data_IF_986843869082
#
_entry.id   IF_986843869082
#
_cell.length_a   1.000
_cell.length_b   1.000
_cell.length_c   1.000
_cell.angle_alpha   90.00
_cell.angle_beta   90.00
_cell.angle_gamma   90.00
#
_symmetry.space_group_name_H-M   'P 1'
#
loop_
_entity.id
_entity.type
_entity.pdbx_description
1 polymer ?
#
# COMPACT_ATOMS: atom_id res chain seq x y z
N UNK A 1 20.94 -22.27 -43.92
CA UNK A 1 20.23 -22.31 -43.41
C UNK A 1 18.97 -22.03 -44.09
N UNK A 2 18.47 -23.24 -43.90
CA UNK A 2 16.84 -22.82 -44.43
C UNK A 2 16.25 -21.49 -44.31
N UNK A 3 15.05 -21.28 -45.13
CA UNK A 3 14.18 -20.08 -44.90
C UNK A 3 13.67 -19.68 -43.48
N UNK A 4 13.08 -20.78 -43.11
CA UNK A 4 12.18 -21.53 -42.02
C UNK A 4 12.59 -21.30 -40.70
N UNK A 5 13.81 -21.92 -40.32
CA UNK A 5 15.22 -21.75 -39.49
C UNK A 5 15.12 -19.94 -39.04
N UNK A 6 15.29 -19.10 -39.81
CA UNK A 6 15.49 -18.02 -39.43
C UNK A 6 14.29 -16.94 -38.89
N UNK A 7 12.97 -17.91 -39.97
CA UNK A 7 11.60 -16.99 -39.22
C UNK A 7 11.34 -17.68 -37.95
N UNK A 8 11.65 -19.01 -37.66
CA UNK A 8 11.45 -19.57 -36.05
C UNK A 8 12.39 -18.66 -35.68
N UNK A 9 14.20 -18.75 -35.27
CA UNK A 9 14.55 -17.97 -34.44
C UNK A 9 14.34 -16.64 -34.53
N UNK A 10 14.16 -16.04 -35.39
CA UNK A 10 13.10 -14.54 -35.46
C UNK A 10 11.75 -14.60 -34.68
N UNK A 11 11.17 -15.59 -34.16
CA UNK A 11 9.48 -15.32 -33.49
C UNK A 11 9.88 -15.56 -32.53
N UNK A 12 11.08 -16.59 -32.33
CA UNK A 12 11.63 -17.06 -30.88
C UNK A 12 12.01 -15.91 -29.88
N UNK A 13 12.98 -14.90 -30.65
CA UNK A 13 13.55 -14.34 -30.23
C UNK A 13 12.60 -12.87 -29.53
N UNK A 14 11.59 -12.80 -30.61
CA UNK A 14 10.75 -11.69 -30.39
C UNK A 14 9.86 -12.25 -28.94
N UNK A 15 9.56 -13.49 -28.59
CA UNK A 15 8.88 -13.83 -27.54
C UNK A 15 9.20 -13.57 -26.34
N UNK A 16 10.88 -14.06 -26.45
CA UNK A 16 11.48 -13.90 -25.48
C UNK A 16 11.81 -12.63 -24.76
N UNK A 17 11.72 -11.39 -26.27
CA UNK A 17 11.73 -10.27 -25.39
C UNK A 17 10.54 -9.88 -25.37
N UNK A 18 9.64 -9.69 -25.67
CA UNK A 18 8.12 -9.73 -25.30
C UNK A 18 8.28 -10.49 -23.60
N UNK A 19 8.27 -11.36 -23.20
CA UNK A 19 8.13 -11.81 -22.13
C UNK A 19 8.95 -11.13 -20.91
N UNK A 20 10.25 -10.65 -21.07
CA UNK A 20 10.93 -10.25 -20.51
C UNK A 20 10.25 -8.84 -20.61
N UNK A 21 9.88 -8.11 -21.65
CA UNK A 21 9.14 -6.96 -21.24
C UNK A 21 8.16 -6.88 -20.10
N UNK A 22 7.12 -7.92 -20.56
CA UNK A 22 6.09 -8.14 -19.26
C UNK A 22 6.48 -8.49 -17.94
N UNK A 23 7.08 -8.94 -17.89
CA UNK A 23 7.87 -9.10 -16.63
C UNK A 23 8.37 -7.72 -16.20
N UNK A 24 8.78 -7.04 -16.72
CA UNK A 24 9.33 -5.92 -16.18
C UNK A 24 8.42 -4.87 -15.87
N UNK A 25 7.25 -4.90 -17.00
CA UNK A 25 5.81 -3.42 -16.68
C UNK A 25 5.33 -4.12 -15.50
N UNK A 26 4.95 -5.30 -15.48
CA UNK A 26 4.28 -6.31 -13.90
C UNK A 26 4.62 -5.83 -13.28
N UNK A 27 6.48 -6.20 -13.06
CA UNK A 27 7.02 -5.16 -11.22
C UNK A 27 6.83 -3.93 -11.02
N UNK A 28 7.03 -2.94 -12.53
CA UNK A 28 6.65 -1.76 -12.33
C UNK A 28 4.97 -1.36 -12.07
N UNK A 29 4.02 -2.38 -12.29
CA UNK A 29 3.30 -2.20 -11.85
C UNK A 29 2.74 -2.49 -10.71
N UNK A 30 3.11 -3.23 -10.22
CA UNK A 30 2.90 -3.77 -8.78
C UNK A 30 3.71 -2.73 -7.85
N UNK A 31 4.39 -2.13 -7.88
CA UNK A 31 5.71 -1.30 -7.35
C UNK A 31 4.77 0.15 -7.26
N UNK A 32 3.70 0.44 -8.15
CA UNK A 32 2.77 1.75 -8.22
C UNK A 32 1.30 1.61 -7.38
N UNK A 33 0.82 0.07 -7.66
CA UNK A 33 -0.11 0.09 -6.73
C UNK A 33 0.19 -0.18 -5.27
N UNK A 34 1.03 -0.47 -4.94
CA UNK A 34 2.01 -0.42 -3.51
C UNK A 34 1.57 0.69 -3.40
N UNK A 35 2.11 2.24 -4.10
CA UNK A 35 1.99 3.41 -3.97
C UNK A 35 1.11 3.77 -3.52
N UNK A 36 0.38 3.37 -4.63
CA UNK A 36 -0.99 4.10 -4.39
C UNK A 36 -1.84 3.43 -2.95
N UNK A 37 -1.68 2.28 -2.63
CA UNK A 37 -1.96 1.55 -1.53
C UNK A 37 -1.76 2.08 -0.21
N UNK A 38 -0.11 2.66 -0.28
CA UNK A 38 -0.19 2.94 1.00
C UNK A 38 -0.94 4.71 0.90
N UNK A 39 -1.15 5.35 0.32
CA UNK A 39 -1.77 6.57 -0.06
C UNK A 39 -3.01 6.66 0.45
N UNK A 40 -3.78 5.37 -0.18
CA UNK A 40 -4.98 5.22 0.22
C UNK A 40 -5.15 4.73 1.92
N UNK A 41 -4.06 4.24 2.81
CA UNK A 41 -4.40 4.21 3.78
C UNK A 41 -3.91 5.35 4.87
N UNK A 42 -3.46 6.19 4.14
CA UNK A 42 -3.29 7.67 4.83
C UNK A 42 -4.48 8.24 4.41
N UNK A 43 -4.88 8.25 3.27
CA UNK A 43 -6.36 8.96 3.51
C UNK A 43 -7.74 8.33 4.49
N UNK A 44 -7.01 7.10 4.23
CA UNK A 44 -8.53 6.49 5.12
C UNK A 44 -8.54 6.91 6.76
N UNK A 45 -6.98 7.54 6.76
CA UNK A 45 -6.63 7.42 8.58
C UNK A 45 -6.83 9.48 8.24
N UNK A 46 -6.91 9.97 7.35
CA UNK A 46 -7.44 11.49 7.71
C UNK A 46 -8.95 11.41 7.56
N UNK A 47 -9.60 10.52 7.19
CA UNK A 47 -11.11 10.43 6.25
C UNK A 47 -12.01 9.78 7.83
N UNK A 48 -11.04 9.36 8.85
CA UNK A 48 -11.28 8.71 10.07
C UNK A 48 -11.50 9.82 10.87
N UNK A 49 -10.54 10.92 10.82
CA UNK A 49 -10.16 11.80 12.04
C UNK A 49 -11.34 13.17 11.82
N UNK A 50 -11.55 13.01 10.20
CA UNK A 50 -11.83 13.85 9.82
C UNK A 50 -14.02 13.19 10.00
N UNK A 51 -13.71 12.36 10.07
CA UNK A 51 -15.49 11.70 10.63
C UNK A 51 -15.56 12.13 12.83
N UNK A 52 -14.28 11.56 12.93
CA UNK A 52 -14.25 12.15 14.77
C UNK A 52 -14.60 13.34 15.04
N UNK A 53 -14.05 13.88 14.26
CA UNK A 53 -13.91 15.43 14.51
C UNK A 53 -15.92 15.87 14.07
N UNK A 54 -15.93 15.26 13.44
CA UNK A 54 -17.82 15.55 12.84
C UNK A 54 -18.16 15.34 13.65
N UNK A 55 -18.33 14.10 14.56
CA UNK A 55 -19.05 13.48 15.32
C UNK A 55 -18.76 14.43 17.06
N UNK A 56 -17.62 14.78 17.12
CA UNK A 56 -17.66 15.69 18.11
C UNK A 56 -18.29 16.81 17.78
N UNK A 57 -18.43 17.46 16.61
CA UNK A 57 -19.02 18.85 16.52
C UNK A 57 -20.81 17.85 16.32
N UNK A 58 -21.41 17.19 16.01
CA UNK A 58 -22.36 17.15 16.15
C UNK A 58 -23.30 16.97 18.03
N UNK A 59 -21.89 16.37 18.60
CA UNK A 59 -22.82 15.79 20.17
C UNK A 59 -22.42 17.26 20.98
N UNK A 60 -21.89 18.47 20.22
CA UNK A 60 -22.23 19.76 21.17
C UNK A 60 -23.45 20.35 20.97
N UNK A 61 -24.34 20.86 22.11
CA UNK A 61 -25.81 21.45 22.18
C UNK A 61 -25.81 22.28 21.52
N UNK A 62 -25.35 23.10 20.70
CA UNK A 62 -25.73 24.14 19.60
C UNK A 62 -26.13 23.51 18.25
N UNK A 63 -25.60 22.24 17.38
CA UNK A 63 -25.62 21.62 16.62
C UNK A 63 -26.67 20.36 16.71
N UNK A 64 -26.79 19.67 17.83
CA UNK A 64 -27.60 18.43 18.18
C UNK A 64 -28.98 18.42 17.62
N UNK A 65 -29.28 17.49 16.51
CA UNK A 65 -30.46 17.48 16.13
C UNK A 65 -30.47 18.03 14.58
N UNK A 66 -29.03 18.56 14.22
CA UNK A 66 -29.55 19.39 12.77
C UNK A 66 -28.74 17.73 11.63
N UNK A 67 -30.22 17.84 10.47
CA UNK A 67 -30.05 17.26 9.68
C UNK A 67 -28.85 17.02 8.96
N UNK A 68 -28.14 18.70 8.46
CA UNK A 68 -27.34 18.32 6.89
C UNK A 68 -25.97 17.59 7.97
N UNK A 69 -25.39 18.00 9.20
CA UNK A 69 -24.30 17.56 10.03
C UNK A 69 -24.39 16.07 10.51
N UNK A 70 -25.58 15.49 10.34
CA UNK A 70 -26.21 14.39 10.76
C UNK A 70 -25.80 13.42 9.59
N UNK A 71 -26.10 14.06 8.10
CA UNK A 71 -25.95 13.01 6.77
C UNK A 71 -24.56 13.41 6.01
N UNK A 72 -23.61 14.44 6.83
CA UNK A 72 -22.20 14.33 6.85
C UNK A 72 -21.23 13.27 7.73
N UNK A 73 -21.55 13.30 8.64
CA UNK A 73 -20.99 11.95 9.12
C UNK A 73 -21.76 11.15 8.78
N UNK A 74 -22.70 10.97 8.61
CA UNK A 74 -22.38 9.29 7.93
C UNK A 74 -22.43 9.18 6.64
N UNK A 75 -21.83 10.43 5.61
CA UNK A 75 -21.61 10.15 4.67
C UNK A 75 -19.99 9.97 4.99
N UNK A 76 -19.68 10.66 5.79
CA UNK A 76 -18.08 10.31 6.09
C UNK A 76 -17.42 8.92 6.74
N UNK A 77 -18.84 8.19 7.40
CA UNK A 77 -18.33 7.26 7.84
C UNK A 77 -17.94 5.89 6.62
N UNK A 78 -19.58 6.11 5.90
CA UNK A 78 -19.69 5.39 4.19
C UNK A 78 -18.38 5.43 3.63
N UNK A 79 -17.66 6.68 3.39
CA UNK A 79 -16.70 6.57 2.97
C UNK A 79 -15.16 5.96 3.46
N UNK A 80 -14.99 6.07 4.81
CA UNK A 80 -14.30 5.10 5.57
C UNK A 80 -14.32 3.66 4.91
N UNK A 81 -15.65 3.18 5.23
CA UNK A 81 -15.98 1.50 5.10
C UNK A 81 -15.58 1.44 3.27
N UNK A 82 -16.04 2.19 2.70
CA UNK A 82 -15.28 1.86 1.26
C UNK A 82 -14.06 1.99 1.21
N UNK A 83 -12.90 2.68 2.08
CA UNK A 83 -11.48 2.58 2.03
C UNK A 83 -10.90 1.89 2.00
N UNK A 84 -11.65 0.80 3.63
CA UNK A 84 -11.16 -0.42 4.56
C UNK A 84 -11.53 -1.45 3.45
N UNK A 85 -12.71 -1.42 2.28
CA UNK A 85 -12.52 -2.35 1.21
C UNK A 85 -11.42 -2.66 0.23
N UNK A 86 -10.66 -1.67 -0.01
CA UNK A 86 -9.43 -1.46 -0.84
C UNK A 86 -8.13 -2.10 -0.25
N UNK A 87 -7.78 -1.68 1.17
CA UNK A 87 -6.89 -1.89 1.91
C UNK A 87 -6.98 -3.58 2.16
N UNK A 88 -8.16 -4.08 1.99
CA UNK A 88 -8.17 -5.30 2.42
C UNK A 88 -7.89 -6.60 0.78
N UNK A 89 -8.38 -5.96 -0.27
CA UNK A 89 -8.54 -6.60 -1.59
C UNK A 89 -6.66 -6.64 -1.66
N UNK A 90 -5.50 -5.24 -0.93
CA UNK A 90 -4.49 -5.30 -1.72
C UNK A 90 -3.64 -6.01 -0.53
N UNK A 91 -3.70 -6.51 0.80
CA UNK A 91 -3.27 -7.28 1.98
C UNK A 91 -2.90 -8.53 0.71
N UNK A 92 -4.08 -9.23 0.56
CA UNK A 92 -4.54 -10.21 0.22
C UNK A 92 -3.37 -10.35 -1.23
N UNK A 93 -2.75 -9.26 -2.15
CA UNK A 93 -1.78 -9.25 -3.12
C UNK A 93 -0.66 -9.54 -2.66
N UNK A 94 -0.25 -9.06 -1.83
CA UNK A 94 1.27 -8.60 -0.95
C UNK A 94 1.90 -9.84 -0.20
N UNK A 95 1.41 -10.73 0.45
CA UNK A 95 1.80 -11.84 0.75
C UNK A 95 2.70 -12.73 -0.65
N UNK A 96 1.96 -13.00 -1.54
CA UNK A 96 2.93 -13.57 -2.55
C UNK A 96 3.81 -12.69 -3.64
N UNK A 97 4.25 -11.64 -2.85
CA UNK A 97 5.74 -11.61 -3.63
C UNK A 97 7.26 -12.16 -2.54
N UNK A 98 7.69 -13.12 -3.56
CA UNK A 98 9.01 -13.29 -2.51
C UNK A 98 10.47 -12.25 -2.99
N UNK A 99 10.12 -11.79 -1.48
CA UNK A 99 11.31 -10.76 -0.83
C UNK A 99 12.32 -11.08 -1.27
N UNK A 100 12.68 -10.73 -2.42
CA UNK A 100 14.24 -10.71 -2.90
C UNK A 100 15.24 -9.71 -2.06
N UNK A 101 16.06 -9.86 -1.30
CA UNK A 101 17.03 -9.27 -0.34
C UNK A 101 17.35 -7.76 -0.65
N UNK A 102 16.22 -6.78 0.28
CA UNK A 102 17.07 -5.82 0.94
C UNK A 102 18.08 -6.44 2.11
N UNK A 103 18.94 -6.33 1.74
CA UNK A 103 20.26 -6.29 2.73
C UNK A 103 19.87 -4.71 3.54
N UNK A 104 19.36 -4.92 4.83
CA UNK A 104 19.45 -4.10 5.87
C UNK A 104 20.48 -4.41 6.75
N UNK A 105 21.70 -3.51 6.52
CA UNK A 105 22.81 -3.86 7.43
C UNK A 105 22.41 -3.04 8.37
N UNK A 106 21.94 -3.48 9.48
CA UNK A 106 21.99 -2.61 10.82
C UNK A 106 23.20 -3.21 11.88
N UNK A 107 24.23 -2.30 11.00
CA UNK A 107 25.15 -2.10 12.61
C UNK A 107 25.00 -0.91 13.02
N UNK A 108 24.34 -1.64 14.18
CA UNK A 108 24.39 -0.37 15.74
C UNK A 108 23.48 -1.88 16.53
N UNK A 109 25.01 -1.76 17.68
CA UNK A 109 24.76 -2.27 19.10
C UNK A 109 25.85 -2.95 19.68
N UNK A 110 26.65 -1.62 20.11
CA UNK A 110 27.11 -1.86 21.62
C UNK A 110 27.28 -1.28 22.32
N UNK A 111 26.64 0.44 23.06
CA UNK A 111 27.68 0.85 24.84
C UNK A 111 27.70 -0.36 25.51
N UNK A 112 28.81 -0.26 25.89
CA UNK A 112 29.22 -1.06 27.32
C UNK A 112 28.64 -0.40 28.20
N UNK A 113 27.52 -0.70 28.50
CA UNK A 113 27.67 -0.04 30.19
C UNK A 113 28.30 -1.30 31.02
N UNK A 114 29.53 -0.78 31.65
CA UNK A 114 30.38 -1.02 32.89
C UNK A 114 30.17 -0.37 33.83
N UNK A 115 29.55 -0.38 35.20
CA UNK A 115 29.50 0.36 36.38
C UNK A 115 29.77 -1.15 37.28
N UNK A 116 30.58 -2.13 37.32
CA UNK A 116 30.27 -3.15 38.16
C UNK A 116 30.80 -2.66 39.84
N UNK A 117 29.97 -1.92 40.26
CA UNK A 117 29.96 -1.95 42.65
C UNK A 117 30.61 -3.53 42.40
N UNK A 118 32.00 -2.96 42.88
CA UNK A 118 32.48 -3.94 44.69
C UNK A 118 33.75 -3.70 45.01
N UNK A 119 34.19 -2.94 46.19
CA UNK A 119 34.30 -3.88 47.26
C UNK A 119 35.50 -4.64 47.82
#
# INVERSE_FOLDING_TARGET
MSRLEIILSAVLFLSVLSNIGLIMYVRGAIIRLLFVSEELGDLQQMTNAFAENLKIVYELDMFYGDETLKSLLHHAVSFNEQLETFEYIYSLTEENTPQGNSTEDDGTEQDEETQEENG
#
